data_IF_175603688537
#
_entry.id   IF_175603688537
#
_cell.length_a   1.000
_cell.length_b   1.000
_cell.length_c   1.000
_cell.angle_alpha   90.00
_cell.angle_beta   90.00
_cell.angle_gamma   90.00
#
_symmetry.space_group_name_H-M   'P 1'
#
loop_
_entity.id
_entity.type
_entity.pdbx_description
1 polymer ?
#
# COMPACT_ATOMS: atom_id res chain seq x y z
N UNK A 1 -14.77 -30.31 33.84
CA UNK A 1 -14.50 -29.97 32.80
C UNK A 1 -14.11 -29.13 32.71
N UNK A 2 -12.86 -29.28 32.15
CA UNK A 2 -11.59 -27.89 31.90
C UNK A 2 -12.40 -26.72 31.28
N UNK A 3 -12.20 -25.25 31.68
CA UNK A 3 -13.01 -24.17 30.77
C UNK A 3 -12.60 -24.53 29.42
N UNK A 4 -13.64 -24.52 28.51
CA UNK A 4 -12.94 -24.63 27.09
C UNK A 4 -12.63 -23.87 26.11
N UNK A 5 -12.94 -22.79 27.08
CA UNK A 5 -12.08 -21.06 26.86
C UNK A 5 -10.75 -20.43 26.94
N UNK A 6 -10.18 -20.27 27.16
CA UNK A 6 -8.65 -19.72 27.63
C UNK A 6 -9.02 -18.22 28.12
N UNK A 7 -8.29 -17.87 29.18
CA UNK A 7 -8.32 -16.84 29.75
C UNK A 7 -7.98 -15.62 28.83
N UNK A 8 -8.50 -14.10 29.11
CA UNK A 8 -7.91 -13.14 27.80
C UNK A 8 -6.76 -12.96 28.83
N UNK A 9 -5.77 -13.01 27.84
CA UNK A 9 -4.55 -12.19 27.48
C UNK A 9 -4.69 -10.61 28.83
N UNK A 10 -4.21 -10.23 30.11
CA UNK A 10 -3.73 -9.10 31.13
C UNK A 10 -3.64 -8.10 29.34
N UNK A 11 -4.57 -7.02 29.83
CA UNK A 11 -4.13 -6.03 28.63
C UNK A 11 -2.61 -5.33 29.08
N UNK A 12 -2.14 -5.16 30.04
CA UNK A 12 -0.94 -4.44 30.39
C UNK A 12 0.33 -5.53 29.44
N UNK A 13 0.47 -6.78 29.18
CA UNK A 13 0.88 -7.43 28.50
C UNK A 13 1.26 -6.98 27.51
N UNK A 14 -0.01 -6.83 26.44
CA UNK A 14 -0.36 -6.75 25.08
C UNK A 14 -0.32 -5.04 24.61
N UNK A 15 -0.35 -4.03 25.77
CA UNK A 15 -0.95 -2.60 25.83
C UNK A 15 -0.09 -1.90 24.42
N UNK A 16 1.35 -1.74 24.95
CA UNK A 16 2.24 -1.05 23.87
C UNK A 16 2.10 -1.74 22.33
N UNK A 17 1.89 -2.62 22.44
CA UNK A 17 1.95 -3.38 21.07
C UNK A 17 0.75 -3.12 20.46
N UNK A 18 -0.68 -3.26 21.07
CA UNK A 18 -1.53 -2.94 20.24
C UNK A 18 -1.94 -1.77 19.83
N UNK A 19 -1.25 -0.64 20.77
CA UNK A 19 -1.04 0.86 21.00
C UNK A 19 -0.35 1.22 19.36
N UNK A 20 1.12 0.17 19.32
CA UNK A 20 1.97 0.30 18.22
C UNK A 20 0.87 0.05 16.97
N UNK A 21 0.89 -1.33 16.50
CA UNK A 21 0.67 -1.88 15.33
C UNK A 21 -1.17 -0.67 15.33
N UNK A 22 -1.56 -0.70 16.40
CA UNK A 22 -3.00 -0.04 15.61
C UNK A 22 -2.23 1.53 14.98
N UNK A 23 -1.54 1.78 15.60
CA UNK A 23 -0.84 3.41 14.82
C UNK A 23 -0.45 3.00 13.53
N UNK A 24 0.41 1.98 13.28
CA UNK A 24 1.04 1.59 11.91
C UNK A 24 -0.32 1.47 11.11
N UNK A 25 -1.53 0.71 11.31
CA UNK A 25 -2.00 0.28 10.39
C UNK A 25 -3.04 -0.92 10.28
N UNK A 26 -2.74 -1.41 11.17
CA UNK A 26 -3.37 -3.11 11.43
C UNK A 26 -5.08 -2.97 11.90
N UNK A 27 -5.48 -3.52 10.88
CA UNK A 27 -6.69 -3.92 11.35
C UNK A 27 -7.38 -5.38 11.85
N UNK A 28 -8.46 -5.12 12.19
CA UNK A 28 -8.58 -6.04 14.18
C UNK A 28 -7.93 -7.85 13.65
N UNK A 29 -8.01 -8.12 12.04
CA UNK A 29 -7.33 -9.59 11.86
C UNK A 29 -6.18 -9.58 11.89
N UNK A 30 -5.33 -8.61 11.48
CA UNK A 30 -3.86 -7.96 11.41
C UNK A 30 -3.18 -8.06 12.82
N UNK A 31 -4.22 -7.16 13.84
CA UNK A 31 -4.11 -7.28 15.43
C UNK A 31 -4.06 -8.45 16.37
N UNK A 32 -5.27 -9.30 15.96
CA UNK A 32 -5.03 -10.92 16.59
C UNK A 32 -3.83 -11.68 15.81
N UNK A 33 -3.92 -11.46 14.58
CA UNK A 33 -2.54 -12.42 14.42
C UNK A 33 -0.95 -11.99 14.67
N UNK A 34 -0.83 -10.82 14.82
CA UNK A 34 0.63 -10.61 15.29
C UNK A 34 0.52 -10.05 17.07
N UNK A 35 -0.46 -9.90 17.55
CA UNK A 35 -0.25 -9.79 19.08
C UNK A 35 -0.15 -11.22 20.06
N UNK A 36 -0.09 -12.28 19.12
CA UNK A 36 0.04 -13.53 19.41
C UNK A 36 1.60 -13.93 19.99
N UNK A 37 2.78 -12.60 19.33
CA UNK A 37 3.92 -12.77 19.72
C UNK A 37 4.25 -12.15 21.31
N UNK A 38 3.35 -11.44 21.57
CA UNK A 38 3.62 -10.53 22.94
C UNK A 38 2.42 -11.24 24.05
N UNK A 39 2.08 -12.29 24.34
CA UNK A 39 1.22 -12.76 25.30
C UNK A 39 1.56 -14.38 25.32
N UNK A 40 1.48 -15.16 26.38
CA UNK A 40 1.61 -16.68 26.38
C UNK A 40 0.10 -17.28 25.60
N UNK A 41 0.44 -17.83 24.14
CA UNK A 41 -0.89 -18.31 23.93
C UNK A 41 -1.30 -19.77 24.22
N UNK A 42 0.07 -20.65 25.21
CA UNK A 42 -0.75 -21.66 25.89
C UNK A 42 -1.53 -21.38 26.85
N UNK A 43 -1.82 -20.36 27.75
CA UNK A 43 -2.35 -20.46 28.76
C UNK A 43 -3.28 -18.97 28.90
N UNK A 44 -3.29 -17.88 27.12
CA UNK A 44 -4.07 -17.15 27.18
C UNK A 44 -4.69 -17.33 25.35
N UNK A 45 -5.61 -16.84 25.71
CA UNK A 45 -6.44 -16.23 24.21
C UNK A 45 -7.02 -15.08 24.13
N UNK A 46 -6.48 -14.24 22.84
CA UNK A 46 -7.49 -12.93 22.72
C UNK A 46 -7.90 -13.54 21.65
N UNK A 47 -9.28 -13.39 21.23
CA UNK A 47 -10.04 -12.53 19.92
C UNK A 47 -10.29 -11.58 19.52
N UNK A 48 -10.94 -11.73 18.31
CA UNK A 48 -10.98 -9.72 17.22
C UNK A 48 -11.79 -9.13 18.45
N UNK A 49 -13.09 -9.90 19.26
CA UNK A 49 -14.33 -9.11 20.00
C UNK A 49 -13.59 -8.61 20.86
N UNK A 50 -12.42 -9.32 21.98
CA UNK A 50 -11.50 -8.91 22.80
C UNK A 50 -10.60 -7.86 22.50
N UNK A 51 -9.87 -7.86 21.07
CA UNK A 51 -9.23 -6.36 20.83
C UNK A 51 -10.03 -5.63 20.81
N UNK A 52 -11.64 -5.72 20.23
CA UNK A 52 -11.99 -4.52 19.85
C UNK A 52 -12.77 -3.81 21.60
N UNK A 53 -12.83 -4.27 22.38
CA UNK A 53 -13.18 -4.16 23.72
C UNK A 53 -11.57 -3.41 24.16
N UNK A 54 -10.45 -3.89 24.27
CA UNK A 54 -9.38 -3.50 24.88
C UNK A 54 -9.38 -1.82 23.70
N UNK A 55 -9.71 -2.00 22.33
CA UNK A 55 -9.30 -0.78 21.62
C UNK A 55 -10.60 0.28 22.26
N UNK A 56 -11.83 -0.08 22.54
CA UNK A 56 -12.36 0.84 23.17
C UNK A 56 -12.17 1.67 24.36
N UNK A 57 -11.78 0.56 25.21
CA UNK A 57 -10.98 0.81 26.71
C UNK A 57 -9.91 2.10 26.62
N UNK A 58 -9.01 1.94 25.60
CA UNK A 58 -7.64 2.64 25.27
C UNK A 58 -8.05 3.29 24.61
N UNK A 59 -9.34 3.73 24.00
CA UNK A 59 -9.98 5.36 23.17
C UNK A 59 -9.06 5.04 21.77
N UNK A 60 -8.69 3.70 21.40
CA UNK A 60 -8.23 3.32 20.20
C UNK A 60 -9.41 3.32 18.98
N UNK A 61 -10.21 4.39 18.66
CA UNK A 61 -11.43 4.93 17.83
C UNK A 61 -11.15 4.44 16.34
N UNK A 62 -12.39 3.73 15.86
CA UNK A 62 -12.30 3.45 14.16
C UNK A 62 -12.16 5.24 13.94
N UNK A 63 -12.33 5.30 12.65
CA UNK A 63 -12.22 6.30 11.94
C UNK A 63 -13.94 6.98 11.78
N UNK A 64 -14.86 5.98 11.65
CA UNK A 64 -16.33 6.14 11.92
C UNK A 64 -16.67 6.48 13.45
N UNK A 65 -16.21 5.96 14.01
CA UNK A 65 -16.00 6.63 15.63
C UNK A 65 -15.47 7.89 16.17
N UNK A 66 -14.29 8.41 15.81
CA UNK A 66 -13.52 9.69 16.09
C UNK A 66 -14.49 10.30 15.31
N UNK A 67 -15.71 10.84 14.03
CA UNK A 67 -16.15 11.35 13.41
C UNK A 67 -15.31 12.61 12.97
N UNK A 68 -14.74 12.46 12.28
CA UNK A 68 -14.24 13.90 12.31
C UNK A 68 -14.80 14.46 11.45
N UNK A 69 -14.64 16.31 11.23
CA UNK A 69 -15.39 17.05 10.32
C UNK A 69 -14.24 17.74 9.30
N UNK A 70 -14.28 18.31 8.44
CA UNK A 70 -13.41 19.19 7.87
C UNK A 70 -13.27 20.51 8.71
N UNK A 71 -13.66 20.76 9.59
CA UNK A 71 -12.74 21.80 10.34
C UNK A 71 -12.18 21.63 11.02
N UNK A 72 -12.29 19.79 12.13
CA UNK A 72 -11.63 19.36 13.14
C UNK A 72 -10.44 18.99 12.69
N UNK A 73 -10.04 18.89 11.11
CA UNK A 73 -8.81 18.40 10.79
C UNK A 73 -8.19 19.16 10.43
N UNK A 74 -8.58 20.56 9.58
CA UNK A 74 -7.88 21.77 9.30
C UNK A 74 -6.81 22.57 9.89
N UNK A 75 -6.62 22.27 11.14
CA UNK A 75 -5.29 23.16 11.75
C UNK A 75 -4.44 21.90 11.44
N UNK A 76 -4.32 20.39 11.76
CA UNK A 76 -3.40 19.43 11.65
C UNK A 76 -3.22 19.95 10.12
N UNK A 77 -3.97 19.41 9.30
CA UNK A 77 -3.95 19.85 7.69
C UNK A 77 -2.78 20.46 6.92
N UNK A 78 -3.53 22.04 7.87
CA UNK A 78 -2.30 23.38 7.80
C UNK A 78 -1.14 22.87 7.87
N UNK A 79 -0.54 22.43 9.34
CA UNK A 79 0.74 22.23 10.04
C UNK A 79 1.13 21.49 8.89
N UNK A 80 0.71 20.42 8.49
CA UNK A 80 1.04 19.43 7.63
C UNK A 80 1.70 19.81 6.29
N UNK A 81 0.86 20.65 6.03
CA UNK A 81 0.99 21.48 4.37
C UNK A 81 2.31 22.91 4.84
N UNK A 82 2.22 23.10 6.04
CA UNK A 82 3.52 24.04 6.42
C UNK A 82 5.20 23.28 6.06
N UNK A 83 5.20 22.34 6.19
CA UNK A 83 6.19 21.46 6.28
C UNK A 83 6.51 20.27 5.20
N UNK A 84 5.36 19.88 4.30
CA UNK A 84 5.43 19.52 3.36
C UNK A 84 4.32 19.73 2.33
N UNK A 85 4.35 21.10 1.63
CA UNK A 85 3.56 21.77 0.59
C UNK A 85 2.94 20.85 -0.26
N UNK A 86 4.21 20.14 -0.87
CA UNK A 86 3.77 19.01 -2.41
C UNK A 86 2.69 17.65 -2.33
N UNK A 87 2.65 17.20 -0.46
CA UNK A 87 1.92 16.28 -0.33
C UNK A 87 0.80 15.84 -0.83
N UNK A 88 0.31 14.51 -1.47
CA UNK A 88 -0.64 14.60 -1.58
C UNK A 88 -1.76 14.27 -0.63
N UNK A 89 -2.87 13.78 -0.94
CA UNK A 89 -3.93 13.33 -0.51
C UNK A 89 -3.95 12.19 1.17
N UNK A 90 -3.00 11.16 -0.08
CA UNK A 90 -2.75 9.96 0.64
C UNK A 90 -1.90 9.97 1.87
N UNK A 91 -0.64 10.93 1.75
CA UNK A 91 0.77 11.11 2.50
C UNK A 91 -0.31 11.65 3.47
N UNK A 92 -0.59 13.12 3.22
CA UNK A 92 -1.66 13.94 4.29
C UNK A 92 -2.48 12.90 5.30
N UNK A 93 -3.30 11.72 4.81
CA UNK A 93 -4.07 11.19 5.59
C UNK A 93 -3.39 10.49 6.47
N UNK A 94 -1.84 9.82 5.52
CA UNK A 94 -1.09 8.62 6.77
C UNK A 94 -0.95 9.46 8.06
N UNK A 95 -0.46 10.80 7.41
CA UNK A 95 0.10 11.90 8.62
C UNK A 95 -0.48 11.86 9.77
N UNK A 96 -2.19 12.66 9.24
CA UNK A 96 -2.98 12.78 10.22
C UNK A 96 -2.85 11.51 10.94
N UNK A 97 -2.99 10.54 10.64
CA UNK A 97 -3.15 9.17 11.36
C UNK A 97 -2.04 8.57 12.42
N UNK A 98 -0.57 8.94 11.83
CA UNK A 98 0.80 8.79 12.11
C UNK A 98 1.13 9.77 13.43
N UNK A 99 1.04 11.20 13.22
CA UNK A 99 1.55 12.21 14.11
C UNK A 99 0.41 12.91 14.86
N UNK A 100 -1.00 12.88 14.47
CA UNK A 100 -2.14 13.06 15.39
C UNK A 100 -3.02 12.66 15.99
N UNK A 101 -2.74 11.06 14.79
CA UNK A 101 -3.95 10.17 15.91
C UNK A 101 -5.56 10.25 14.64
N UNK A 102 -5.17 11.37 14.11
CA UNK A 102 -6.59 11.64 13.56
C UNK A 102 -6.92 10.26 12.22
N UNK A 103 -8.11 9.63 12.37
CA UNK A 103 -7.87 8.66 11.79
C UNK A 103 -9.30 9.06 10.70
N UNK A 104 -8.71 9.72 9.79
CA UNK A 104 -9.95 10.38 8.51
C UNK A 104 -9.89 9.54 7.38
N UNK A 105 -11.46 9.60 6.93
CA UNK A 105 -11.86 9.04 5.77
C UNK A 105 -11.08 9.79 4.45
N UNK A 106 -10.77 8.76 3.32
CA UNK A 106 -10.44 9.88 1.94
C UNK A 106 -11.45 10.77 1.55
N UNK A 107 -12.81 10.38 1.47
CA UNK A 107 -13.78 11.29 1.08
C UNK A 107 -13.38 13.23 2.13
N UNK A 108 -13.47 12.51 3.46
CA UNK A 108 -13.31 13.90 4.41
C UNK A 108 -12.03 15.03 4.26
N UNK A 109 -10.74 14.52 3.85
CA UNK A 109 -9.72 14.81 3.40
C UNK A 109 -9.59 15.45 1.65
N UNK A 110 -10.46 14.69 0.88
CA UNK A 110 -10.63 14.89 -0.25
C UNK A 110 -11.33 16.00 -0.27
N UNK A 111 -12.73 16.04 0.02
CA UNK A 111 -13.32 17.26 0.40
C UNK A 111 -13.17 18.88 0.66
N UNK A 112 -11.69 18.50 2.07
CA UNK A 112 -11.37 19.49 2.65
C UNK A 112 -10.31 20.09 1.55
N UNK A 113 -9.49 19.08 1.09
CA UNK A 113 -8.14 19.64 0.31
C UNK A 113 -9.14 20.00 -1.34
N UNK A 114 -10.44 19.80 -1.83
CA UNK A 114 -10.84 20.54 -2.76
C UNK A 114 -11.65 21.55 -2.17
N UNK A 115 -12.04 21.68 -1.47
CA UNK A 115 -12.13 23.11 -0.93
C UNK A 115 -11.03 24.37 -0.94
N UNK A 116 -10.30 24.10 0.23
CA UNK A 116 -8.94 24.95 0.27
C UNK A 116 -7.80 25.10 -0.81
N UNK A 117 -7.32 23.68 -1.33
CA UNK A 117 -6.88 24.03 -2.46
C UNK A 117 -6.89 23.18 -3.98
N UNK A 118 -8.39 24.13 -4.38
CA UNK A 118 -9.11 23.10 -5.80
C UNK A 118 -8.04 23.08 -6.81
N UNK A 119 -7.25 24.51 -7.05
CA UNK A 119 -6.26 24.41 -8.00
C UNK A 119 -5.02 23.48 -8.00
N UNK A 120 -4.69 22.93 -6.51
CA UNK A 120 -3.70 22.13 -6.79
C UNK A 120 -4.36 21.03 -6.59
N UNK A 121 -5.41 20.43 -6.70
CA UNK A 121 -6.06 18.88 -6.52
C UNK A 121 -6.31 18.68 -8.31
N UNK A 122 -6.44 19.95 -8.95
CA UNK A 122 -6.64 19.64 -10.28
C UNK A 122 -5.56 19.57 -11.09
N UNK A 123 -4.54 20.46 -10.92
CA UNK A 123 -3.00 20.43 -11.19
C UNK A 123 -2.53 18.54 -10.94
N UNK A 124 -2.50 17.92 -10.00
CA UNK A 124 -2.41 16.63 -9.77
C UNK A 124 -3.51 15.70 -10.64
N UNK A 125 -4.46 15.68 -10.83
CA UNK A 125 -5.61 14.87 -11.74
C UNK A 125 -4.81 15.35 -12.96
N UNK A 126 -4.36 16.28 -13.72
CA UNK A 126 -3.70 16.28 -14.87
C UNK A 126 -2.51 15.89 -15.37
N UNK A 127 -1.73 15.04 -13.74
CA UNK A 127 -0.60 14.02 -13.98
C UNK A 127 -1.04 12.77 -14.76
N UNK A 128 -1.95 12.93 -15.99
CA UNK A 128 -2.33 11.68 -17.14
C UNK A 128 -0.88 10.93 -17.57
N UNK A 129 -0.95 9.38 -17.47
CA UNK A 129 0.19 8.85 -18.34
C UNK A 129 -0.10 9.55 -19.76
N UNK A 130 1.48 10.45 -19.74
CA UNK A 130 1.35 11.05 -21.01
C UNK A 130 1.91 10.05 -22.52
N UNK A 131 0.77 9.35 -23.30
CA UNK A 131 1.57 8.45 -24.24
C UNK A 131 3.24 8.42 -24.94
N UNK A 132 4.04 7.78 -24.55
CA UNK A 132 5.15 7.92 -25.11
C UNK A 132 4.84 7.56 -26.45
N UNK A 133 5.44 8.71 -27.25
CA UNK A 133 5.61 8.34 -28.87
C UNK A 133 7.29 7.53 -28.91
N UNK A 134 6.92 6.75 -29.40
CA UNK A 134 8.30 5.63 -29.58
C UNK A 134 9.05 6.09 -30.79
N UNK A 135 10.02 6.96 -31.44
CA UNK A 135 10.70 7.53 -32.22
C UNK A 135 11.69 6.41 -32.84
N UNK A 136 11.76 5.74 -33.67
CA UNK A 136 12.62 4.89 -33.92
C UNK A 136 12.92 4.71 -35.48
N UNK A 137 14.34 4.59 -35.96
CA UNK A 137 14.42 4.51 -37.69
C UNK A 137 13.99 3.51 -38.43
N UNK A 138 14.09 2.68 -37.96
CA UNK A 138 13.20 1.33 -38.68
C UNK A 138 13.49 0.01 -37.16
N UNK A 139 12.75 -1.18 -37.95
CA UNK A 139 12.84 -2.58 -37.08
C UNK A 139 13.98 -2.63 -36.48
N UNK A 140 13.85 -3.22 -35.54
CA UNK A 140 15.01 -3.48 -34.15
C UNK A 140 16.30 -1.85 -33.75
N UNK A 141 15.43 -0.96 -34.13
CA UNK A 141 16.35 0.09 -34.23
C UNK A 141 16.01 0.87 -32.21
N UNK A 142 14.70 0.49 -32.17
CA UNK A 142 14.12 0.55 -30.38
C UNK A 142 13.34 -0.74 -29.97
N UNK A 143 14.06 -0.95 -29.01
CA UNK A 143 13.09 -2.38 -28.11
C UNK A 143 11.98 -2.07 -26.73
N UNK A 144 11.27 -2.16 -26.72
CA UNK A 144 10.67 -1.73 -25.56
C UNK A 144 9.75 -3.02 -24.50
N UNK A 145 10.53 -2.81 -23.39
CA UNK A 145 10.68 -3.90 -22.54
C UNK A 145 9.86 -4.21 -21.39
N UNK A 146 9.18 -5.20 -21.14
CA UNK A 146 7.81 -4.59 -19.86
C UNK A 146 7.78 -6.39 -19.08
N UNK A 147 7.54 -6.53 -17.90
CA UNK A 147 7.03 -7.40 -17.40
C UNK A 147 5.75 -7.63 -16.70
N UNK A 148 5.08 -8.89 -16.58
CA UNK A 148 3.75 -9.40 -16.25
C UNK A 148 3.66 -10.24 -14.67
N UNK A 149 3.51 -9.30 -13.88
CA UNK A 149 3.35 -10.06 -12.56
C UNK A 149 1.85 -10.92 -12.27
N UNK A 150 0.76 -10.39 -12.70
CA UNK A 150 -0.56 -10.59 -12.15
C UNK A 150 -0.42 -12.49 -11.79
N UNK A 151 0.28 -13.27 -12.84
CA UNK A 151 0.07 -14.62 -12.70
C UNK A 151 0.89 -15.50 -11.61
N UNK A 152 1.89 -14.60 -11.25
CA UNK A 152 2.48 -14.91 -9.96
C UNK A 152 2.25 -15.33 -8.57
N UNK A 153 0.87 -14.26 -7.85
CA UNK A 153 0.50 -14.55 -7.03
C UNK A 153 -0.30 -16.19 -7.13
N UNK A 154 -0.77 -16.39 -8.23
CA UNK A 154 -2.25 -17.41 -8.56
C UNK A 154 -1.01 -18.74 -9.03
N UNK A 155 -0.36 -18.34 -9.92
CA UNK A 155 0.19 -20.05 -10.55
C UNK A 155 1.61 -20.07 -10.33
N UNK A 156 2.39 -18.94 -10.06
CA UNK A 156 3.89 -19.33 -9.83
C UNK A 156 4.61 -18.90 -11.00
N UNK A 157 3.55 -17.93 -12.13
CA UNK A 157 4.18 -17.76 -13.52
C UNK A 157 4.35 -16.35 -13.85
N UNK A 158 5.73 -15.87 -14.38
CA UNK A 158 5.94 -14.21 -14.26
C UNK A 158 6.36 -14.32 -15.92
N UNK A 159 5.80 -13.38 -16.45
CA UNK A 159 5.81 -13.02 -18.05
C UNK A 159 7.12 -11.95 -18.16
N UNK A 160 7.76 -12.17 -19.20
CA UNK A 160 9.02 -11.30 -19.75
C UNK A 160 8.41 -10.90 -21.01
N UNK A 161 8.22 -9.66 -21.38
CA UNK A 161 7.96 -9.46 -22.77
C UNK A 161 9.07 -8.41 -23.34
N UNK A 162 9.28 -8.28 -24.90
CA UNK A 162 10.14 -7.64 -25.28
C UNK A 162 9.15 -6.91 -26.64
N UNK A 163 8.97 -6.24 -27.01
CA UNK A 163 8.43 -6.08 -28.44
C UNK A 163 9.02 -4.29 -28.89
N UNK A 164 9.30 -4.68 -30.50
CA UNK A 164 9.31 -4.03 -31.04
C UNK A 164 8.48 -2.55 -31.24
N UNK A 165 8.54 -1.92 -31.18
CA UNK A 165 7.05 -0.50 -31.52
C UNK A 165 7.41 0.03 -32.55
N UNK A 166 8.51 -0.24 -33.23
CA UNK A 166 8.08 0.16 -34.64
C UNK A 166 7.46 -1.16 -35.97
N UNK A 167 7.41 -2.44 -35.32
CA UNK A 167 6.46 -3.40 -36.08
C UNK A 167 5.90 -4.01 -35.47
N UNK A 168 5.41 -3.69 -33.87
CA UNK A 168 4.88 -4.22 -33.02
C UNK A 168 5.28 -5.76 -32.75
N UNK A 169 6.43 -6.49 -33.37
CA UNK A 169 6.83 -7.47 -33.32
C UNK A 169 7.21 -7.86 -31.71
N UNK A 170 6.62 -8.94 -30.99
CA UNK A 170 7.34 -9.47 -30.09
C UNK A 170 8.57 -10.07 -30.04
N UNK A 171 9.90 -9.37 -29.81
CA UNK A 171 10.89 -10.43 -29.82
C UNK A 171 11.06 -11.40 -29.15
N UNK A 172 10.90 -11.39 -27.98
CA UNK A 172 10.71 -12.58 -26.88
C UNK A 172 9.18 -12.38 -25.82
N UNK A 173 8.59 -13.68 -25.90
CA UNK A 173 7.85 -13.70 -24.78
C UNK A 173 8.62 -14.87 -24.32
N UNK A 174 8.74 -14.67 -22.79
CA UNK A 174 9.77 -15.61 -21.56
C UNK A 174 8.70 -15.64 -20.90
N UNK A 175 8.11 -16.87 -20.03
CA UNK A 175 7.54 -17.79 -18.58
C UNK A 175 9.04 -17.54 -17.28
N UNK A 176 8.70 -17.41 -16.70
CA UNK A 176 9.82 -17.79 -15.43
C UNK A 176 9.09 -17.23 -13.79
N UNK A 177 9.82 -17.75 -13.18
CA UNK A 177 9.16 -18.01 -11.93
C UNK A 177 9.21 -16.93 -10.91
N UNK A 178 9.94 -15.38 -11.55
CA UNK A 178 10.29 -14.66 -10.89
C UNK A 178 10.55 -13.63 -12.20
N UNK A 179 10.11 -12.20 -11.31
CA UNK A 179 10.54 -11.01 -12.11
C UNK A 179 11.25 -10.41 -11.76
N UNK A 180 12.13 -10.64 -10.72
CA UNK A 180 13.21 -9.69 -9.73
C UNK A 180 14.26 -9.92 -10.13
N UNK A 181 14.71 -10.41 -11.39
CA UNK A 181 16.35 -11.04 -11.63
C UNK A 181 16.40 -10.42 -12.82
N UNK A 182 17.19 -9.06 -12.92
CA UNK A 182 17.71 -8.76 -14.33
C UNK A 182 18.67 -9.30 -14.84
N UNK A 183 19.09 -10.22 -14.28
CA UNK A 183 20.58 -11.36 -15.26
C UNK A 183 19.01 -12.06 -16.00
N UNK A 184 17.98 -11.95 -15.89
CA UNK A 184 17.50 -12.98 -16.99
C UNK A 184 17.03 -12.22 -18.06
N UNK A 185 16.35 -10.82 -18.15
CA UNK A 185 16.47 -10.01 -18.65
C UNK A 185 17.88 -9.88 -20.27
N UNK A 186 18.84 -9.64 -19.28
CA UNK A 186 20.06 -9.11 -20.25
C UNK A 186 20.11 -10.74 -21.17
N UNK A 187 19.77 -11.80 -20.53
CA UNK A 187 20.18 -13.47 -20.89
C UNK A 187 19.35 -13.20 -22.25
N UNK A 188 17.96 -12.93 -22.14
CA UNK A 188 17.18 -13.02 -23.09
C UNK A 188 17.25 -11.69 -24.32
N UNK A 189 18.00 -11.14 -23.91
CA UNK A 189 18.54 -10.01 -24.93
C UNK A 189 19.44 -10.11 -25.85
N UNK A 190 20.40 -10.94 -25.05
CA UNK A 190 21.80 -11.64 -25.83
C UNK A 190 21.46 -12.37 -26.79
N UNK A 191 20.52 -13.63 -26.05
CA UNK A 191 19.86 -14.53 -26.69
C UNK A 191 18.90 -13.85 -28.16
N UNK A 192 18.54 -12.92 -27.99
CA UNK A 192 17.52 -12.94 -28.87
C UNK A 192 18.45 -11.72 -30.04
N UNK A 193 19.49 -10.81 -29.60
CA UNK A 193 20.40 -10.51 -30.25
C UNK A 193 20.68 -11.56 -31.06
N UNK A 194 21.52 -11.94 -30.65
CA UNK A 194 22.07 -13.21 -31.63
C UNK A 194 21.91 -14.21 -31.92
N UNK A 195 20.09 -13.98 -32.46
CA UNK A 195 19.11 -15.10 -33.06
C UNK A 195 19.05 -14.09 -34.35
N UNK A 196 19.05 -12.87 -33.91
CA UNK A 196 18.87 -11.77 -35.31
C UNK A 196 20.00 -11.38 -35.61
N UNK A 197 21.12 -11.35 -35.79
CA UNK A 197 22.82 -11.19 -36.07
C UNK A 197 23.36 -9.79 -35.32
#
# INVERSE_FOLDING_TARGET
MPNQYKPKAPLEDIRDALEAYFHLGFNDKKLEEHLKDHYDTTVYGLGIKSIKRYRKELGLLSTRQQNHTSASIAGAIAEIREMFPSRGRETIRKELKLRYGIRASHALVSGHLEETEPDAVKARRVRRFHRRKFHAAGVNDVWAQDQHDKWGPRFGLWLHNNIDPFTGYNNWLKVWWTNKNPRLIAGYYIETVRAYG
#
